data_IF_804893447068
#
_entry.id   IF_804893447068
#
_cell.length_a   1.000
_cell.length_b   1.000
_cell.length_c   1.000
_cell.angle_alpha   90.00
_cell.angle_beta   90.00
_cell.angle_gamma   90.00
#
_symmetry.space_group_name_H-M   'P 1'
#
loop_
_entity.id
_entity.type
_entity.pdbx_description
1 polymer ?
#
# COMPACT_ATOMS: atom_id res chain seq x y z
N UNK A 1 8.42 -7.24 -0.27
CA UNK A 1 8.32 -8.49 0.38
C UNK A 1 7.71 -8.47 1.54
N UNK A 2 6.97 -9.74 2.09
CA UNK A 2 5.92 -10.02 2.76
C UNK A 2 6.70 -10.29 4.42
N UNK A 3 6.29 -10.05 5.29
CA UNK A 3 6.24 -10.76 6.89
C UNK A 3 6.13 -11.89 7.07
N UNK A 4 5.16 -12.60 6.04
CA UNK A 4 4.67 -13.87 6.29
C UNK A 4 5.23 -14.97 6.39
N UNK A 5 6.67 -14.96 5.76
CA UNK A 5 7.75 -16.10 6.04
C UNK A 5 8.81 -15.91 6.73
N UNK A 6 8.84 -14.71 7.07
CA UNK A 6 10.17 -14.19 8.51
C UNK A 6 10.12 -14.76 9.75
N UNK A 7 10.70 -15.77 10.11
CA UNK A 7 10.97 -15.74 11.44
C UNK A 7 12.30 -14.91 12.23
N UNK A 8 11.78 -14.56 13.08
CA UNK A 8 12.61 -13.84 14.19
C UNK A 8 13.51 -14.60 15.04
N UNK A 9 14.84 -14.30 14.88
CA UNK A 9 15.78 -15.16 15.47
C UNK A 9 15.92 -14.74 16.95
N UNK A 10 15.14 -13.30 17.57
CA UNK A 10 15.10 -13.53 18.84
C UNK A 10 14.15 -14.46 19.75
N UNK A 11 12.84 -14.33 18.77
CA UNK A 11 11.81 -15.04 19.52
C UNK A 11 11.05 -16.78 19.02
N UNK A 12 11.78 -16.66 18.16
CA UNK A 12 11.78 -17.67 17.27
C UNK A 12 10.53 -18.12 16.28
N UNK A 13 9.55 -17.13 16.18
CA UNK A 13 8.20 -16.92 15.87
C UNK A 13 8.28 -16.06 14.66
N UNK A 14 7.42 -16.54 13.62
CA UNK A 14 6.88 -15.74 12.86
C UNK A 14 6.86 -14.01 13.13
N UNK A 15 7.43 -12.99 12.58
CA UNK A 15 7.98 -11.75 12.53
C UNK A 15 6.03 -11.31 12.45
N UNK A 16 4.87 -11.54 11.31
CA UNK A 16 3.70 -11.56 11.03
C UNK A 16 3.10 -11.17 12.56
N UNK A 17 3.49 -12.44 13.60
CA UNK A 17 2.54 -12.22 14.69
C UNK A 17 2.94 -10.84 15.51
N UNK A 18 4.15 -10.74 15.55
CA UNK A 18 5.05 -8.91 16.42
C UNK A 18 4.78 -9.21 17.70
N UNK A 19 5.09 -10.76 18.20
CA UNK A 19 5.71 -11.23 19.56
C UNK A 19 6.30 -10.37 20.98
N UNK A 20 7.58 -9.77 19.35
CA UNK A 20 8.65 -8.98 20.98
C UNK A 20 8.91 -7.55 19.93
N UNK A 21 9.73 -6.96 20.65
CA UNK A 21 9.23 -5.50 20.00
C UNK A 21 10.25 -5.48 18.81
N UNK A 22 11.11 -6.45 18.62
CA UNK A 22 12.17 -6.38 17.17
C UNK A 22 11.02 -6.97 16.35
N UNK A 23 10.10 -8.34 16.58
CA UNK A 23 9.31 -8.42 15.12
C UNK A 23 8.05 -6.99 15.08
N UNK A 24 7.66 -6.47 16.17
CA UNK A 24 7.13 -5.18 15.90
C UNK A 24 7.64 -4.41 15.15
N UNK A 25 8.58 -3.61 15.64
CA UNK A 25 9.81 -3.01 14.81
C UNK A 25 9.79 -3.26 13.29
N UNK A 26 10.07 -4.82 12.93
CA UNK A 26 10.49 -5.49 11.66
C UNK A 26 8.89 -5.31 10.69
N UNK A 27 7.93 -5.34 11.38
CA UNK A 27 6.28 -5.68 10.59
C UNK A 27 6.31 -4.43 10.56
N UNK A 28 6.34 -3.10 11.25
CA UNK A 28 5.92 -1.73 10.97
C UNK A 28 6.66 -1.26 9.87
N UNK A 29 7.98 -1.50 9.73
CA UNK A 29 8.95 -0.94 8.18
C UNK A 29 8.23 -1.89 7.17
N UNK A 30 7.58 -2.78 7.08
CA UNK A 30 7.77 -3.64 6.09
C UNK A 30 5.60 -3.45 5.97
N UNK A 31 5.23 -3.15 6.53
CA UNK A 31 4.25 -2.89 6.09
C UNK A 31 4.21 -1.71 6.83
N UNK A 32 5.14 -0.38 6.39
CA UNK A 32 4.61 1.05 6.22
C UNK A 32 3.89 1.11 4.96
N UNK A 33 3.00 0.96 4.74
CA UNK A 33 1.77 1.46 4.05
C UNK A 33 2.39 2.60 3.06
N UNK A 34 3.26 3.62 1.96
CA UNK A 34 3.03 4.32 1.32
C UNK A 34 1.74 4.95 1.22
N UNK A 35 1.93 6.47 1.21
CA UNK A 35 0.58 7.29 0.76
C UNK A 35 -0.46 6.36 0.15
N UNK A 36 -1.37 6.30 1.16
CA UNK A 36 -2.47 5.22 0.66
C UNK A 36 -3.51 6.11 -0.01
N UNK A 37 -3.21 6.23 -1.11
CA UNK A 37 -4.46 6.91 -2.49
C UNK A 37 -5.50 5.99 -1.70
N UNK A 38 -6.52 7.27 -1.80
CA UNK A 38 -7.62 6.90 -1.63
C UNK A 38 -8.49 6.15 -2.81
N UNK A 39 -9.23 5.17 -2.80
CA UNK A 39 -9.85 4.80 -4.44
C UNK A 39 -10.76 5.68 -5.18
N UNK A 40 -10.96 6.72 -4.26
CA UNK A 40 -11.79 7.54 -4.85
C UNK A 40 -11.57 9.02 -5.40
N UNK A 41 -9.62 8.87 -4.95
CA UNK A 41 -9.23 9.92 -5.95
C UNK A 41 -8.53 9.08 -7.44
N UNK A 42 -8.22 7.72 -7.12
CA UNK A 42 -8.15 7.00 -8.26
C UNK A 42 -9.58 7.19 -9.52
N UNK A 43 -10.45 6.80 -8.81
CA UNK A 43 -11.77 7.13 -9.72
C UNK A 43 -11.93 8.53 -10.31
N UNK A 44 -11.95 9.75 -9.27
CA UNK A 44 -11.95 11.01 -9.44
C UNK A 44 -10.96 11.15 -11.10
N UNK A 45 -9.95 10.87 -10.94
CA UNK A 45 -8.55 11.41 -11.80
C UNK A 45 -8.96 10.89 -13.13
N UNK A 46 -9.78 9.39 -12.97
CA UNK A 46 -10.25 8.64 -14.13
C UNK A 46 -11.05 9.57 -15.15
N UNK A 47 -12.33 10.04 -13.81
CA UNK A 47 -13.31 10.64 -14.62
C UNK A 47 -12.84 11.59 -15.14
N UNK A 48 -11.69 13.09 -14.39
CA UNK A 48 -11.20 13.96 -15.42
C UNK A 48 -10.60 13.90 -16.72
N UNK A 49 -10.05 12.63 -16.57
CA UNK A 49 -8.62 11.98 -17.64
C UNK A 49 -10.16 11.95 -19.08
N UNK A 50 -11.33 11.23 -18.71
CA UNK A 50 -11.99 11.10 -19.51
C UNK A 50 -13.00 12.14 -19.77
N UNK A 51 -13.37 12.68 -19.11
CA UNK A 51 -14.31 14.11 -19.35
C UNK A 51 -13.19 14.95 -20.68
N UNK A 52 -11.92 14.95 -20.63
CA UNK A 52 -10.70 16.11 -21.03
C UNK A 52 -11.24 15.24 -22.41
N UNK A 53 -10.63 14.20 -22.90
CA UNK A 53 -11.03 13.01 -23.86
C UNK A 53 -11.95 13.46 -24.41
N UNK A 54 -13.01 13.69 -24.14
CA UNK A 54 -13.98 13.71 -24.53
C UNK A 54 -14.23 15.24 -25.23
N UNK A 55 -14.00 16.28 -24.60
CA UNK A 55 -13.79 17.69 -25.17
C UNK A 55 -13.18 17.63 -26.16
N UNK A 56 -11.39 17.11 -25.94
CA UNK A 56 -10.97 17.48 -27.33
C UNK A 56 -11.79 16.75 -28.10
N UNK A 57 -12.08 15.66 -28.41
CA UNK A 57 -12.79 14.77 -29.50
C UNK A 57 -14.01 15.61 -30.43
N UNK A 58 -14.69 16.19 -29.27
CA UNK A 58 -15.75 17.37 -29.31
C UNK A 58 -15.19 18.41 -29.80
N UNK A 59 -14.11 18.83 -29.95
CA UNK A 59 -13.55 20.48 -30.29
C UNK A 59 -12.79 20.08 -31.50
N UNK A 60 -12.21 18.67 -32.00
CA UNK A 60 -11.61 18.64 -33.13
C UNK A 60 -11.90 17.75 -34.09
#
# INVERSE_FOLDING_TARGET
>A
MSCDHLICARCSHPVSEGRCPSCRAARDEFHRHGPVVPPAVILAALVLLFALALALHHAY
#
